data_IF_091628977008
#
_entry.id   IF_091628977008
#
_cell.length_a   1.000
_cell.length_b   1.000
_cell.length_c   1.000
_cell.angle_alpha   90.00
_cell.angle_beta   90.00
_cell.angle_gamma   90.00
#
_symmetry.space_group_name_H-M   'P 1'
#
loop_
_entity.id
_entity.type
_entity.pdbx_description
1 polymer ?
#
# COMPACT_ATOMS: atom_id res chain seq x y z
N UNK A 1 -14.27 13.99 -11.44
CA UNK A 1 -13.55 13.38 -10.89
C UNK A 1 -12.45 13.83 -10.28
N UNK A 2 -12.20 14.79 -11.14
CA UNK A 2 -10.51 15.42 -10.47
C UNK A 2 -10.43 16.35 -9.05
N UNK A 3 -12.07 16.85 -9.37
CA UNK A 3 -12.56 17.67 -7.49
C UNK A 3 -12.49 17.31 -6.58
N UNK A 4 -12.99 15.70 -7.01
CA UNK A 4 -13.16 14.75 -5.68
C UNK A 4 -11.62 14.07 -5.48
N UNK A 5 -10.96 13.79 -6.34
CA UNK A 5 -8.91 13.61 -5.71
C UNK A 5 -8.71 14.37 -5.68
N UNK A 6 -8.64 15.94 -6.01
CA UNK A 6 -8.30 16.71 -5.20
C UNK A 6 -8.55 17.00 -3.91
N UNK A 7 -9.76 16.48 -3.40
CA UNK A 7 -9.91 17.00 -1.93
C UNK A 7 -9.31 15.71 -1.21
N UNK A 8 -9.70 14.26 -1.63
CA UNK A 8 -9.10 13.41 -0.96
C UNK A 8 -7.57 13.44 -0.77
N UNK A 9 -6.39 14.09 -1.59
CA UNK A 9 -5.28 14.41 -1.62
C UNK A 9 -4.89 15.13 -0.76
N UNK A 10 -5.88 15.80 0.08
CA UNK A 10 -5.89 17.41 1.15
C UNK A 10 -6.22 16.68 2.35
N UNK A 11 -7.30 15.53 2.27
CA UNK A 11 -7.08 14.83 4.15
C UNK A 11 -6.03 14.45 4.15
N UNK A 12 -5.31 15.15 5.49
CA UNK A 12 -4.33 14.35 5.75
C UNK A 12 -4.77 12.85 6.49
N UNK A 13 -3.37 12.34 6.70
CA UNK A 13 -3.09 10.85 7.25
C UNK A 13 -4.03 9.88 6.56
N UNK A 14 -3.77 10.30 5.32
CA UNK A 14 -4.97 8.92 4.54
C UNK A 14 -3.76 8.39 3.25
N UNK A 15 -3.55 7.45 2.84
CA UNK A 15 -2.74 6.56 2.36
C UNK A 15 -2.82 7.36 0.65
N UNK A 16 -3.61 7.61 0.54
CA UNK A 16 -3.70 8.60 -1.15
C UNK A 16 -3.03 9.97 -0.52
N UNK A 17 -3.11 10.53 0.35
CA UNK A 17 -2.35 11.86 0.81
C UNK A 17 -0.47 11.29 0.54
N UNK A 18 -0.35 10.68 1.33
CA UNK A 18 0.76 9.78 1.26
C UNK A 18 1.61 9.59 0.16
N UNK A 19 0.69 8.84 -0.52
CA UNK A 19 1.03 8.22 -2.05
C UNK A 19 1.06 9.71 -3.07
N UNK A 20 0.37 10.46 -2.79
CA UNK A 20 0.31 12.17 -3.83
C UNK A 20 1.45 12.53 -3.25
N UNK A 21 2.17 13.02 -2.37
CA UNK A 21 3.11 13.60 -2.09
C UNK A 21 4.75 12.84 -2.70
N UNK A 22 4.64 11.54 -3.11
CA UNK A 22 5.36 10.40 -3.38
C UNK A 22 5.48 11.00 -5.07
N UNK A 23 4.52 10.42 -5.49
CA UNK A 23 4.10 10.67 -6.84
C UNK A 23 3.98 12.03 -7.35
N UNK A 24 4.05 12.96 -6.54
CA UNK A 24 4.23 14.60 -7.34
C UNK A 24 5.67 14.87 -7.45
N UNK A 25 6.62 14.60 -6.26
CA UNK A 25 7.87 14.08 -6.57
C UNK A 25 8.69 13.28 -7.62
N UNK A 26 8.02 12.53 -8.16
CA UNK A 26 8.70 11.52 -8.68
C UNK A 26 8.33 12.53 -10.56
N UNK A 27 6.87 12.62 -10.64
CA UNK A 27 6.13 12.76 -11.74
C UNK A 27 5.45 13.92 -12.44
N UNK A 28 5.38 15.06 -11.14
CA UNK A 28 4.47 16.06 -11.49
C UNK A 28 2.97 16.38 -10.78
N UNK A 29 2.31 17.46 -10.27
CA UNK A 29 1.18 17.45 -10.22
C UNK A 29 -0.08 16.91 -11.07
N UNK A 30 -0.13 17.18 -12.28
CA UNK A 30 -0.83 16.49 -13.23
C UNK A 30 -0.86 15.09 -13.37
N UNK A 31 0.43 14.70 -13.42
CA UNK A 31 0.24 12.65 -14.04
C UNK A 31 0.27 12.06 -12.47
N UNK A 32 0.62 12.98 -11.38
CA UNK A 32 0.07 12.33 -10.00
C UNK A 32 -1.55 12.52 -9.78
N UNK A 33 -1.96 13.33 -10.10
CA UNK A 33 -3.49 13.44 -9.96
C UNK A 33 -4.26 12.32 -10.27
N UNK A 34 -4.06 11.89 -11.60
CA UNK A 34 -4.26 10.93 -12.68
C UNK A 34 -4.05 9.60 -12.03
N UNK A 35 -2.68 9.23 -11.48
CA UNK A 35 -2.35 7.94 -10.52
C UNK A 35 -3.78 7.81 -9.74
N UNK A 36 -4.00 8.60 -9.26
CA UNK A 36 -4.47 8.61 -7.82
C UNK A 36 -5.95 8.79 -8.07
N UNK A 37 -6.26 9.32 -9.08
CA UNK A 37 -8.02 8.83 -9.54
C UNK A 37 -8.00 7.38 -10.35
N UNK A 38 -6.94 6.71 -10.88
CA UNK A 38 -7.28 5.26 -11.26
C UNK A 38 -6.88 4.61 -10.44
N UNK A 39 -6.49 4.75 -9.50
CA UNK A 39 -6.39 4.26 -7.54
C UNK A 39 -7.09 4.01 -6.78
N UNK A 40 -7.97 5.30 -6.73
CA UNK A 40 -9.65 5.24 -6.26
C UNK A 40 -10.17 4.30 -6.85
N UNK A 41 -10.53 4.90 -8.19
CA UNK A 41 -11.50 3.70 -8.63
C UNK A 41 -11.29 2.33 -8.64
N UNK A 42 -9.77 1.68 -8.59
CA UNK A 42 -9.83 0.38 -8.38
C UNK A 42 -10.02 -0.25 -6.86
N UNK A 43 -9.26 0.78 -5.92
CA UNK A 43 -10.14 0.32 -4.89
C UNK A 43 -11.78 0.88 -4.63
N UNK A 44 -12.63 1.36 -4.94
CA UNK A 44 -13.86 1.53 -4.88
C UNK A 44 -14.58 0.11 -5.84
N UNK A 45 -14.30 -0.32 -6.89
CA UNK A 45 -14.53 -1.56 -7.76
C UNK A 45 -14.13 -2.79 -6.87
N UNK A 46 -13.10 -2.94 -6.04
CA UNK A 46 -12.74 -4.00 -5.16
C UNK A 46 -13.95 -3.84 -3.68
N UNK A 47 -13.59 -2.70 -3.33
CA UNK A 47 -14.99 -2.32 -2.09
C UNK A 47 -16.13 -2.71 -2.56
N UNK A 48 -17.16 -2.46 -3.72
CA UNK A 48 -18.03 -3.16 -4.49
C UNK A 48 -17.93 -4.51 -4.89
N UNK A 49 -16.66 -5.05 -5.30
CA UNK A 49 -17.36 -6.52 -5.62
C UNK A 49 -17.11 -7.45 -4.76
N UNK A 50 -16.27 -6.91 -3.54
CA UNK A 50 -15.57 -7.92 -2.54
C UNK A 50 -16.90 -7.46 -1.50
N UNK A 51 -17.76 -6.32 -1.48
CA UNK A 51 -18.91 -6.15 -0.41
C UNK A 51 -17.86 -6.09 1.17
N UNK A 52 -16.41 -5.70 1.04
CA UNK A 52 -15.60 -5.32 1.99
C UNK A 52 -15.51 -3.82 2.20
N UNK A 53 -15.97 -2.94 3.97
CA UNK A 53 -15.49 -1.99 4.02
C UNK A 53 -14.76 -1.32 3.83
N UNK A 54 -14.50 -0.27 3.15
CA UNK A 54 -12.43 0.51 3.57
C UNK A 54 -11.70 0.48 4.84
N UNK A 55 -11.23 -0.37 4.57
CA UNK A 55 -10.16 -0.28 5.92
C UNK A 55 -9.48 0.69 5.28
N UNK A 56 -9.31 2.46 6.40
CA UNK A 56 -8.60 3.10 5.97
C UNK A 56 -6.86 3.06 6.18
N UNK A 57 -6.75 2.37 5.08
CA UNK A 57 -5.20 1.82 5.30
C UNK A 57 -3.93 3.27 5.67
N UNK A 58 -3.68 3.17 6.93
CA UNK A 58 -3.42 4.09 7.37
C UNK A 58 -1.98 4.98 6.39
N UNK A 59 -0.85 6.05 6.25
CA UNK A 59 -0.16 6.79 6.00
C UNK A 59 0.89 5.42 5.69
N UNK A 60 1.20 4.36 6.32
CA UNK A 60 2.12 3.41 7.07
C UNK A 60 2.01 2.16 6.09
N UNK A 61 0.86 1.67 6.10
CA UNK A 61 0.52 0.64 5.53
C UNK A 61 1.48 -0.55 4.11
N UNK A 62 2.24 1.07 3.07
CA UNK A 62 2.79 0.92 2.34
C UNK A 62 4.41 0.58 3.24
N UNK A 63 4.39 0.76 4.19
CA UNK A 63 5.93 0.96 4.63
C UNK A 63 5.83 -0.36 5.61
N UNK A 64 5.23 -0.53 6.77
CA UNK A 64 5.02 -2.00 6.68
C UNK A 64 4.46 -2.96 5.96
N UNK A 65 3.83 -3.05 4.63
CA UNK A 65 4.02 -4.12 3.67
C UNK A 65 5.53 -4.59 3.34
N UNK A 66 6.81 -3.40 3.47
CA UNK A 66 7.46 -3.37 3.23
C UNK A 66 8.29 -3.82 4.05
N UNK A 67 8.45 -3.54 5.30
CA UNK A 67 9.16 -4.00 6.09
C UNK A 67 8.63 -5.76 5.84
N UNK A 68 7.53 -6.36 6.37
CA UNK A 68 7.25 -7.69 6.32
C UNK A 68 7.85 -8.24 4.83
N UNK A 69 7.43 -7.75 3.63
CA UNK A 69 8.20 -8.23 2.86
C UNK A 69 10.36 -8.36 2.70
N UNK A 70 10.82 -7.40 3.33
CA UNK A 70 11.91 -7.03 3.91
C UNK A 70 12.18 -8.75 4.96
N UNK A 71 11.52 -8.49 5.78
CA UNK A 71 11.67 -9.43 6.87
C UNK A 71 11.76 -10.74 6.22
N UNK A 72 10.56 -10.94 5.51
CA UNK A 72 10.51 -12.53 4.29
C UNK A 72 11.12 -12.93 3.50
N UNK A 73 11.83 -11.64 3.47
CA UNK A 73 13.39 -11.78 2.40
C UNK A 73 14.42 -12.41 3.12
N UNK A 74 15.23 -11.58 4.28
CA UNK A 74 15.96 -11.85 5.44
C UNK A 74 15.83 -13.32 5.98
N UNK A 75 14.87 -13.69 5.96
CA UNK A 75 14.29 -14.67 6.78
C UNK A 75 14.42 -16.06 5.50
N UNK A 76 14.04 -15.91 4.38
CA UNK A 76 14.58 -16.80 3.37
C UNK A 76 16.04 -16.93 3.45
N UNK A 77 16.81 -15.78 3.31
CA UNK A 77 18.42 -15.66 3.00
C UNK A 77 19.29 -16.67 3.99
N UNK A 78 18.53 -15.95 5.36
CA UNK A 78 18.69 -16.94 6.87
C UNK A 78 18.82 -18.86 6.22
N UNK A 79 17.94 -18.64 5.53
CA UNK A 79 17.38 -20.73 6.46
C UNK A 79 18.39 -21.28 5.01
N UNK A 80 18.75 -20.25 3.65
CA UNK A 80 19.54 -20.62 2.97
C UNK A 80 20.81 -21.14 3.17
N UNK A 81 21.37 -20.26 4.02
CA UNK A 81 22.93 -20.29 4.81
C UNK A 81 23.32 -20.66 5.78
N UNK A 82 21.96 -21.44 6.76
CA UNK A 82 22.08 -22.14 7.46
C UNK A 82 21.74 -23.93 7.45
N UNK A 83 21.07 -23.61 6.28
CA UNK A 83 20.74 -25.61 5.55
C UNK A 83 20.11 -26.25 6.64
N UNK A 84 19.36 -25.95 7.71
CA UNK A 84 18.30 -26.37 8.53
C UNK A 84 17.04 -27.04 7.78
N UNK A 85 16.62 -27.97 7.53
CA UNK A 85 15.13 -28.24 7.42
C UNK A 85 14.59 -28.68 8.92
N UNK A 86 13.12 -27.52 8.56
CA UNK A 86 12.05 -27.69 9.32
C UNK A 86 11.53 -27.41 11.16
N UNK A 87 10.98 -27.42 11.69
CA UNK A 87 9.47 -26.91 11.50
C UNK A 87 9.20 -25.75 12.44
N UNK A 88 7.65 -25.93 12.70
CA UNK A 88 6.89 -24.30 13.57
C UNK A 88 6.97 -22.90 13.55
N UNK A 89 6.08 -22.43 12.90
CA UNK A 89 4.78 -22.11 13.42
C UNK A 89 3.39 -21.99 12.19
N UNK A 90 3.48 -23.39 12.67
CA UNK A 90 1.67 -23.38 12.57
C UNK A 90 1.15 -23.23 14.30
N UNK A 91 0.03 -22.37 14.36
CA UNK A 91 -0.38 -22.93 15.50
C UNK A 91 -0.49 -21.08 16.04
N UNK A 92 -1.15 -20.06 15.94
CA UNK A 92 -2.32 -19.54 16.67
C UNK A 92 -2.84 -18.13 15.72
#
# INVERSE_FOLDING_TARGET
>A
MTEYVWCATRIKNTYFSARYKRLVARQGKKRALVAIAAEMLKVIYHMLKDNRAYHKLGSDYRDEKHKQAQIKYYKEQLYKLIGEDSPEEKSI
#
